data_IF_948490823665
#
_entry.id   IF_948490823665
#
_cell.length_a   1.000
_cell.length_b   1.000
_cell.length_c   1.000
_cell.angle_alpha   90.00
_cell.angle_beta   90.00
_cell.angle_gamma   90.00
#
_symmetry.space_group_name_H-M   'P 1'
#
loop_
_entity.id
_entity.type
_entity.pdbx_description
1 polymer ?
#
# COMPACT_ATOMS: atom_id res chain seq x y z
N UNK A 1 -6.72 43.62 14.80
CA UNK A 1 -7.02 41.94 14.84
C UNK A 1 -7.82 41.13 14.03
N UNK A 2 -6.92 40.01 12.90
CA UNK A 2 -7.29 39.29 11.74
C UNK A 2 -8.43 38.20 12.44
N UNK A 3 -9.46 38.31 12.21
CA UNK A 3 -10.58 37.38 12.51
C UNK A 3 -10.55 35.75 12.02
N UNK A 4 -9.65 34.91 13.08
CA UNK A 4 -9.19 33.60 12.55
C UNK A 4 -10.42 33.07 12.26
N UNK A 5 -11.66 33.28 13.29
CA UNK A 5 -12.89 32.00 12.34
C UNK A 5 -12.97 31.77 11.10
N UNK A 6 -12.87 32.81 10.34
CA UNK A 6 -13.03 32.91 8.64
C UNK A 6 -12.16 31.37 8.43
N UNK A 7 -11.24 31.13 9.18
CA UNK A 7 -9.95 30.15 8.32
C UNK A 7 -10.39 29.10 8.73
N UNK A 8 -11.19 28.57 9.73
CA UNK A 8 -11.51 27.37 10.13
C UNK A 8 -12.99 26.59 9.53
N UNK A 9 -14.05 27.99 8.63
CA UNK A 9 -14.50 26.89 8.06
C UNK A 9 -14.80 26.86 7.05
N UNK A 10 -13.54 26.77 6.51
CA UNK A 10 -12.92 26.77 4.86
C UNK A 10 -12.23 25.40 4.85
N UNK A 11 -11.53 25.00 6.15
CA UNK A 11 -11.07 23.59 6.03
C UNK A 11 -12.09 22.78 6.43
N UNK A 12 -13.03 22.61 6.99
CA UNK A 12 -13.88 21.46 6.61
C UNK A 12 -14.10 20.97 5.35
N UNK A 13 -14.83 21.42 4.40
CA UNK A 13 -15.06 21.05 2.93
C UNK A 13 -13.54 20.69 2.41
N UNK A 14 -12.13 20.82 2.69
CA UNK A 14 -11.38 20.48 2.10
C UNK A 14 -11.02 19.01 2.24
N UNK A 15 -11.01 19.44 4.13
CA UNK A 15 -10.95 17.34 4.89
C UNK A 15 -11.63 16.60 4.53
N UNK A 16 -12.70 17.00 4.12
CA UNK A 16 -14.16 15.73 3.75
C UNK A 16 -13.66 15.49 2.40
N UNK A 17 -13.44 15.80 1.28
CA UNK A 17 -13.12 15.85 -0.01
C UNK A 17 -11.74 14.85 -0.30
N UNK A 18 -10.43 14.99 1.03
CA UNK A 18 -9.37 14.70 1.17
C UNK A 18 -9.66 13.09 1.68
N UNK A 19 -10.53 13.11 2.76
CA UNK A 19 -10.62 11.32 3.44
C UNK A 19 -11.28 10.82 2.66
N UNK A 20 -12.54 11.22 0.97
CA UNK A 20 -13.06 10.20 0.15
C UNK A 20 -12.25 9.82 -0.55
N UNK A 21 -11.42 10.27 -1.23
CA UNK A 21 -10.51 10.06 -2.26
C UNK A 21 -9.51 8.89 -1.70
N UNK A 22 -9.17 9.21 -0.38
CA UNK A 22 -8.20 8.07 0.19
C UNK A 22 -8.44 6.55 0.58
N UNK A 23 -10.03 6.48 0.66
CA UNK A 23 -10.92 5.32 0.85
C UNK A 23 -11.05 4.54 -0.59
N UNK A 24 -10.64 5.49 -1.77
CA UNK A 24 -11.05 4.66 -3.11
C UNK A 24 -9.97 4.18 -3.73
N UNK A 25 -8.54 4.44 -3.34
CA UNK A 25 -7.71 3.61 -3.29
C UNK A 25 -7.34 2.19 -2.72
N UNK A 26 -7.92 1.28 -3.40
CA UNK A 26 -7.78 -0.04 -2.43
C UNK A 26 -6.74 -0.64 -2.64
N UNK A 27 -5.60 -0.43 -1.10
CA UNK A 27 -3.90 -0.96 -1.38
C UNK A 27 -4.28 -2.92 -2.42
N UNK A 28 -4.10 -2.94 -3.13
CA UNK A 28 -3.80 -3.99 -3.45
C UNK A 28 -2.56 -5.00 -2.99
N UNK A 29 -2.20 -5.70 -1.76
CA UNK A 29 -1.04 -6.15 -1.78
C UNK A 29 -0.76 -7.41 -1.80
N UNK A 30 0.45 -8.02 -2.22
CA UNK A 30 0.93 -9.41 -2.86
C UNK A 30 1.00 -10.15 -1.95
N UNK A 31 0.90 -9.94 -0.33
CA UNK A 31 1.65 -10.61 0.72
C UNK A 31 1.64 -12.11 0.81
N UNK A 32 0.36 -12.65 -0.21
CA UNK A 32 0.27 -13.94 0.03
C UNK A 32 0.78 -14.53 -1.13
N UNK A 33 1.23 -13.87 -2.22
CA UNK A 33 2.40 -14.39 -3.28
C UNK A 33 3.86 -14.10 -2.55
N UNK A 34 4.19 -13.20 -1.82
CA UNK A 34 5.67 -13.10 -1.02
C UNK A 34 5.68 -13.64 -0.30
N UNK A 35 4.61 -14.61 0.25
CA UNK A 35 4.66 -15.82 1.48
C UNK A 35 5.06 -17.02 0.76
N UNK A 36 4.60 -17.56 -0.57
CA UNK A 36 4.48 -18.45 -1.30
C UNK A 36 6.74 -18.51 -1.98
N UNK A 37 6.71 -17.39 -2.47
CA UNK A 37 7.97 -17.10 -2.91
C UNK A 37 9.26 -17.31 -1.78
N UNK A 38 8.65 -16.82 -0.71
CA UNK A 38 9.48 -17.47 0.84
C UNK A 38 9.29 -18.51 1.32
N UNK A 39 8.70 -19.75 0.89
CA UNK A 39 8.15 -20.77 0.99
C UNK A 39 7.15 -20.83 2.26
N UNK A 40 6.40 -20.28 2.84
CA UNK A 40 5.64 -19.97 4.07
C UNK A 40 4.55 -19.05 3.76
N UNK A 41 3.78 -20.09 4.94
CA UNK A 41 2.14 -19.80 4.55
C UNK A 41 1.92 -18.71 5.20
N UNK A 42 0.23 -18.30 5.19
CA UNK A 42 -0.31 -17.13 5.65
C UNK A 42 -0.14 -17.73 7.17
N UNK A 43 -0.66 -18.90 7.44
CA UNK A 43 -0.78 -19.70 9.03
C UNK A 43 0.53 -19.01 9.83
N UNK A 44 1.33 -19.87 9.17
CA UNK A 44 3.30 -19.29 9.81
C UNK A 44 3.59 -17.84 9.72
N UNK A 45 2.95 -17.04 8.93
CA UNK A 45 3.19 -15.44 9.46
C UNK A 45 2.15 -15.01 10.03
N UNK A 46 0.86 -15.09 10.34
CA UNK A 46 0.13 -15.11 11.30
C UNK A 46 0.73 -15.24 12.80
N UNK A 47 0.79 -16.31 12.79
CA UNK A 47 1.86 -16.81 14.09
C UNK A 47 3.53 -16.46 14.39
N UNK A 48 4.20 -15.76 13.66
CA UNK A 48 5.59 -15.04 13.73
C UNK A 48 4.90 -13.72 13.98
N UNK A 49 3.76 -13.07 13.61
CA UNK A 49 3.24 -12.03 13.82
C UNK A 49 2.61 -12.25 15.61
N UNK A 50 2.45 -12.69 15.96
CA UNK A 50 1.69 -13.34 17.34
C UNK A 50 -0.01 -12.85 17.49
N UNK A 51 -0.62 -12.68 16.06
CA UNK A 51 -2.18 -12.96 15.48
C UNK A 51 -2.31 -14.12 15.17
N UNK A 52 -3.76 -13.66 15.00
CA UNK A 52 -5.11 -14.77 13.86
C UNK A 52 -5.02 -14.20 12.66
N UNK A 53 -4.59 -15.29 12.12
CA UNK A 53 -4.89 -15.86 10.61
C UNK A 53 -6.06 -14.93 10.18
N UNK A 54 -7.46 -14.73 10.89
CA UNK A 54 -8.08 -13.55 10.33
C UNK A 54 -7.78 -12.58 10.50
N UNK A 55 -7.25 -12.02 11.65
CA UNK A 55 -6.49 -10.34 11.83
C UNK A 55 -5.75 -10.13 10.96
N UNK A 56 -4.71 -11.04 10.35
CA UNK A 56 -3.73 -11.04 8.98
C UNK A 56 -4.35 -10.28 7.56
N UNK A 57 -5.56 -11.40 7.52
CA UNK A 57 -6.34 -11.06 6.85
C UNK A 57 -6.90 -10.33 6.54
N UNK A 58 -7.84 -9.47 7.71
CA UNK A 58 -8.48 -8.19 7.98
C UNK A 58 -7.49 -7.39 7.73
N UNK A 59 -6.11 -7.25 8.47
CA UNK A 59 -5.18 -6.08 8.36
C UNK A 59 -4.63 -5.67 6.49
N UNK A 60 -4.65 -6.64 5.57
CA UNK A 60 -3.97 -6.93 4.60
C UNK A 60 -5.12 -6.23 3.73
N UNK A 61 -6.67 -6.76 4.06
CA UNK A 61 -7.71 -6.22 2.98
C UNK A 61 -7.98 -4.58 3.59
N UNK A 62 -7.95 -4.56 4.74
CA UNK A 62 -8.50 -3.28 5.33
C UNK A 62 -7.34 -2.37 5.56
N UNK A 63 -6.65 -1.89 4.58
CA UNK A 63 -5.64 -1.01 4.95
C UNK A 63 -5.03 -0.63 5.79
N UNK A 64 -3.73 -1.52 5.96
CA UNK A 64 -2.96 -1.70 6.89
C UNK A 64 -2.22 -0.18 7.32
N UNK A 65 -1.30 0.00 9.10
CA UNK A 65 -0.70 0.79 8.73
C UNK A 65 0.66 0.94 8.22
N UNK A 66 1.91 1.98 8.64
CA UNK A 66 2.97 1.76 8.06
C UNK A 66 3.64 0.74 8.84
N UNK A 67 3.05 0.51 10.14
CA UNK A 67 3.74 0.16 11.26
C UNK A 67 3.46 -1.62 10.92
N UNK A 68 1.97 -2.06 10.66
CA UNK A 68 1.72 -3.37 10.25
C UNK A 68 2.48 -3.82 8.88
N UNK A 69 2.88 -2.86 7.86
CA UNK A 69 3.64 -3.14 6.81
C UNK A 69 5.03 -3.45 6.77
N UNK A 70 5.51 -2.96 7.90
CA UNK A 70 6.84 -3.20 8.51
C UNK A 70 7.23 -4.04 9.41
N UNK A 71 6.51 -4.25 9.99
CA UNK A 71 6.34 -6.21 10.62
C UNK A 71 6.05 -6.98 9.79
N UNK A 72 5.38 -7.30 8.30
CA UNK A 72 4.88 -8.23 7.79
C UNK A 72 6.14 -8.09 7.28
N UNK A 73 7.10 -7.34 6.55
CA UNK A 73 7.99 -7.34 5.73
C UNK A 73 9.38 -8.02 6.22
N UNK A 74 9.55 -7.08 7.93
CA UNK A 74 10.44 -7.94 8.40
C UNK A 74 10.32 -9.74 9.08
N UNK A 75 8.89 -9.94 8.51
CA UNK A 75 8.61 -11.28 8.86
C UNK A 75 9.04 -12.24 8.26
N UNK A 76 8.63 -11.46 6.98
CA UNK A 76 9.11 -12.06 5.75
C UNK A 76 10.72 -12.20 5.06
N UNK A 77 11.53 -11.37 5.67
CA UNK A 77 12.95 -10.74 5.48
C UNK A 77 12.62 -10.17 4.09
N UNK A 78 12.18 -9.23 3.52
CA UNK A 78 11.90 -8.58 2.52
C UNK A 78 11.58 -7.33 2.49
N UNK A 79 11.73 -6.60 1.58
CA UNK A 79 11.68 -5.19 1.36
C UNK A 79 10.19 -4.58 1.52
N UNK A 80 9.88 -3.63 2.33
CA UNK A 80 8.35 -3.25 2.33
C UNK A 80 7.90 -3.07 0.77
N UNK A 81 8.45 -2.51 -0.13
CA UNK A 81 8.15 -2.54 -1.70
C UNK A 81 8.03 -3.75 -2.28
N UNK A 82 8.28 -5.20 -1.55
CA UNK A 82 7.91 -5.97 -2.37
C UNK A 82 6.50 -6.80 -2.19
N UNK A 83 6.16 -5.97 -1.06
CA UNK A 83 4.16 -6.45 -0.68
C UNK A 83 3.62 -5.58 -1.48
N UNK A 84 3.59 -5.07 -2.54
CA UNK A 84 2.81 -4.41 -3.61
C UNK A 84 3.18 -5.00 -5.13
N UNK A 85 2.17 -4.61 -5.70
CA UNK A 85 2.45 -4.73 -7.56
C UNK A 85 3.66 -4.00 -7.87
N UNK A 86 4.73 -4.86 -8.56
CA UNK A 86 5.67 -3.90 -9.06
C UNK A 86 5.11 -3.25 -10.38
N UNK A 87 5.70 -2.37 -10.75
CA UNK A 87 5.24 -1.89 -12.17
C UNK A 87 5.96 -3.11 -13.45
N UNK A 88 5.10 -3.14 -14.33
CA UNK A 88 5.33 -4.00 -15.08
C UNK A 88 7.25 -3.08 -16.00
N UNK A 89 8.32 -4.07 -15.67
CA UNK A 89 9.56 -3.85 -15.63
C UNK A 89 10.29 -3.12 -17.04
N UNK A 90 9.07 -2.75 -17.84
CA UNK A 90 10.01 -3.01 -18.82
C UNK A 90 8.83 -1.77 -19.82
N UNK A 91 8.24 -0.82 -19.35
CA UNK A 91 7.04 -0.12 -19.56
C UNK A 91 7.49 1.18 -18.92
N UNK A 92 7.72 2.22 -19.30
CA UNK A 92 7.52 3.90 -18.98
C UNK A 92 6.89 3.75 -20.09
N UNK A 93 6.33 5.17 -19.61
CA UNK A 93 5.00 5.61 -19.89
C UNK A 93 5.80 7.22 -20.39
N UNK A 94 5.18 7.73 -21.67
CA UNK A 94 6.41 9.05 -21.97
C UNK A 94 4.70 10.46 -21.37
N UNK A 95 5.63 11.12 -20.81
CA UNK A 95 5.12 12.35 -19.85
C UNK A 95 4.27 13.01 -21.01
N UNK A 96 4.84 13.11 -22.00
CA UNK A 96 4.50 14.29 -23.44
C UNK A 96 3.18 13.72 -23.96
N UNK A 97 2.81 12.58 -23.85
CA UNK A 97 1.95 11.68 -25.21
C UNK A 97 1.36 10.40 -24.60
N UNK A 98 1.57 9.83 -23.97
CA UNK A 98 1.52 8.99 -22.90
C UNK A 98 1.67 7.93 -23.74
N UNK A 99 2.48 7.62 -24.56
CA UNK A 99 2.78 6.11 -25.28
C UNK A 99 3.83 5.32 -24.60
N UNK A 100 3.72 4.25 -24.58
CA UNK A 100 4.50 2.87 -24.06
C UNK A 100 6.00 3.03 -24.41
N UNK A 101 7.01 2.96 -23.74
CA UNK A 101 8.16 2.91 -24.07
C UNK A 101 9.08 1.76 -23.38
N UNK A 102 9.22 0.85 -24.67
CA UNK A 102 9.80 -0.67 -24.28
C UNK A 102 11.66 -0.67 -24.17
N UNK A 103 11.98 -0.01 -22.67
CA UNK A 103 13.41 -0.27 -22.12
C UNK A 103 13.52 -1.91 -22.42
N UNK A 104 14.45 -2.07 -23.18
CA UNK A 104 15.23 -3.26 -23.25
C UNK A 104 16.61 -3.13 -24.21
N UNK A 105 17.84 -3.51 -23.93
CA UNK A 105 18.72 -3.61 -24.76
C UNK A 105 18.81 -5.33 -25.10
N UNK A 106 18.50 -5.35 -26.74
CA UNK A 106 18.58 -6.26 -27.24
C UNK A 106 20.15 -6.28 -27.31
#
# INVERSE_FOLDING_TARGET
>A
MMNLSKYYLHYDEFSVHLQYNIKMYSMNLRVKEVCKERGMTMEALAKLLDITPNTLTRNINGNPTIETLGKIASALEVPVTDLFEQPAKDVVNCPYCGGKIKIGKE
#
